data_IF_861884263847
#
_entry.id   IF_861884263847
#
_cell.length_a   1.000
_cell.length_b   1.000
_cell.length_c   1.000
_cell.angle_alpha   90.00
_cell.angle_beta   90.00
_cell.angle_gamma   90.00
#
_symmetry.space_group_name_H-M   'P 1'
#
loop_
_entity.id
_entity.type
_entity.pdbx_description
1 polymer ?
#
# COMPACT_ATOMS: atom_id res chain seq x y z
N UNK A 1 19.57 -9.99 17.74
CA UNK A 1 20.26 -8.48 17.73
C UNK A 1 18.76 -7.87 17.39
N UNK A 2 18.08 -7.64 18.01
CA UNK A 2 16.68 -6.39 17.61
C UNK A 2 17.25 -5.43 17.03
N UNK A 3 16.37 -4.94 15.60
CA UNK A 3 16.56 -4.26 14.47
C UNK A 3 16.55 -2.82 15.60
N UNK A 4 17.50 -2.28 15.53
CA UNK A 4 18.08 -0.64 15.88
C UNK A 4 16.58 0.14 15.15
N UNK A 5 15.49 0.82 15.94
CA UNK A 5 14.49 1.68 15.34
C UNK A 5 15.28 2.45 14.57
N UNK A 6 15.05 2.43 13.46
CA UNK A 6 15.45 3.84 12.63
C UNK A 6 14.33 4.84 12.69
N UNK A 7 15.03 6.27 13.60
CA UNK A 7 14.40 7.13 13.82
C UNK A 7 14.56 8.43 12.59
N UNK A 8 13.77 8.48 12.04
CA UNK A 8 13.57 9.92 10.87
C UNK A 8 13.20 11.12 11.59
N UNK A 9 14.85 11.82 11.29
CA UNK A 9 14.93 13.54 11.84
C UNK A 9 13.33 14.06 11.09
N UNK A 10 12.83 15.37 11.77
CA UNK A 10 11.99 15.95 11.82
C UNK A 10 12.19 16.46 10.06
N UNK A 11 13.55 16.85 9.40
CA UNK A 11 13.45 17.25 8.24
C UNK A 11 13.27 16.48 6.92
N UNK A 12 12.78 14.77 7.50
CA UNK A 12 12.18 14.04 7.09
C UNK A 12 10.48 14.56 5.97
N UNK A 13 10.16 15.17 7.23
CA UNK A 13 8.62 15.11 7.31
C UNK A 13 7.79 15.84 5.97
N UNK A 14 8.68 17.00 5.04
CA UNK A 14 7.97 17.26 4.18
C UNK A 14 8.17 16.10 3.12
N UNK A 15 9.30 15.47 2.81
CA UNK A 15 9.17 14.84 1.44
C UNK A 15 8.12 13.32 2.41
N UNK A 16 7.92 12.69 3.08
CA UNK A 16 6.94 11.81 3.55
C UNK A 16 5.85 12.26 3.21
N UNK A 17 5.39 13.84 3.36
CA UNK A 17 3.83 13.94 3.31
C UNK A 17 3.43 14.03 2.00
N UNK A 18 5.04 14.50 1.34
CA UNK A 18 4.48 14.38 -0.66
C UNK A 18 4.75 13.01 -1.34
N UNK A 19 4.85 11.76 -0.64
CA UNK A 19 4.79 11.02 -1.04
C UNK A 19 3.95 10.20 -0.44
N UNK A 20 3.09 10.23 0.69
CA UNK A 20 2.02 9.92 1.18
C UNK A 20 0.75 10.01 0.13
N UNK A 21 0.95 11.81 0.21
CA UNK A 21 -0.24 12.55 -0.60
C UNK A 21 -0.21 11.69 -2.16
N UNK A 22 0.80 11.42 -2.87
CA UNK A 22 1.10 10.50 -3.93
C UNK A 22 0.22 8.99 -3.86
N UNK A 23 0.57 8.61 -2.86
CA UNK A 23 -0.16 6.88 -2.52
C UNK A 23 -1.57 6.94 -2.00
N UNK A 24 -2.15 7.90 -1.64
CA UNK A 24 -3.39 8.31 -0.73
C UNK A 24 -3.57 8.43 -2.54
N UNK A 25 -4.03 9.27 -3.31
CA UNK A 25 -4.32 10.02 -4.45
C UNK A 25 -3.95 8.26 -5.12
N UNK A 26 -3.10 6.91 -5.69
CA UNK A 26 -3.25 6.00 -5.95
C UNK A 26 -4.20 4.78 -5.37
N UNK A 27 -4.51 4.93 -4.03
CA UNK A 27 -5.20 3.95 -3.10
C UNK A 27 -6.64 4.52 -3.92
N UNK A 28 -6.60 5.44 -3.57
CA UNK A 28 -8.30 6.55 -3.73
C UNK A 28 -8.18 5.89 -5.21
N UNK A 29 -7.52 5.80 -6.07
CA UNK A 29 -8.03 5.77 -7.32
C UNK A 29 -7.85 4.00 -8.08
N UNK A 30 -7.62 3.03 -6.92
CA UNK A 30 -7.41 2.39 -7.00
C UNK A 30 -8.86 1.56 -6.46
N UNK A 31 -9.13 1.86 -5.45
CA UNK A 31 -10.76 1.54 -4.51
C UNK A 31 -11.97 1.86 -6.00
N UNK A 32 -11.34 3.04 -6.62
CA UNK A 32 -12.84 3.57 -7.38
C UNK A 32 -12.71 2.75 -8.75
N UNK A 33 -11.72 2.32 -9.05
CA UNK A 33 -11.39 1.19 -10.00
C UNK A 33 -12.19 -0.16 -9.76
N UNK A 34 -11.75 -0.34 -8.58
CA UNK A 34 -12.42 -1.49 -8.09
C UNK A 34 -13.62 -1.97 -7.72
N UNK A 35 -14.20 -0.91 -7.36
CA UNK A 35 -15.58 -0.70 -7.68
C UNK A 35 -16.62 -0.48 -8.43
N UNK A 36 -15.66 0.15 -9.73
CA UNK A 36 -16.29 -0.43 -10.71
C UNK A 36 -16.57 -1.80 -11.83
N UNK A 37 -15.94 -3.24 -10.70
CA UNK A 37 -15.14 -4.16 -11.24
C UNK A 37 -16.78 -4.94 -10.72
N UNK A 38 -16.50 -6.52 -11.18
CA UNK A 38 -17.27 -7.65 -10.33
C UNK A 38 -16.38 -8.09 -9.36
N UNK A 39 -17.07 -7.51 -8.44
CA UNK A 39 -16.42 -8.21 -6.86
C UNK A 39 -17.45 -8.86 -6.09
N UNK A 40 -17.11 -9.91 -4.97
CA UNK A 40 -18.24 -10.53 -4.37
C UNK A 40 -18.44 -9.55 -3.49
N UNK A 41 -19.56 -9.49 -3.33
CA UNK A 41 -20.72 -8.92 -2.66
C UNK A 41 -20.78 -7.95 -1.31
N UNK A 42 -19.76 -9.29 -0.35
CA UNK A 42 -19.33 -8.16 0.73
C UNK A 42 -18.29 -7.57 0.51
N UNK A 43 -17.74 -7.47 -0.32
CA UNK A 43 -16.05 -6.31 -0.50
C UNK A 43 -16.86 -5.44 -0.90
N UNK A 44 -18.02 -4.62 -1.63
CA UNK A 44 -18.12 -3.80 -2.46
C UNK A 44 -19.10 -2.73 -0.99
N UNK A 45 -19.30 -3.02 -0.02
CA UNK A 45 -19.88 -2.48 1.44
C UNK A 45 -18.48 -1.86 2.02
N UNK A 46 -17.35 -2.63 1.60
CA UNK A 46 -16.16 -2.39 2.78
C UNK A 46 -15.41 -1.00 1.33
N UNK A 47 -15.32 -1.50 -0.05
CA UNK A 47 -14.92 -0.75 -0.81
C UNK A 47 -15.58 0.94 -0.86
N UNK A 48 -17.13 0.98 -0.56
CA UNK A 48 -17.43 2.21 -0.74
C UNK A 48 -17.03 2.81 0.78
N UNK A 49 -17.06 2.15 1.70
CA UNK A 49 -16.22 3.11 3.22
C UNK A 49 -14.68 3.67 3.12
N UNK A 50 -13.79 2.72 2.49
CA UNK A 50 -12.70 2.47 2.10
C UNK A 50 -12.24 4.01 1.20
N UNK A 51 -13.16 4.26 0.22
CA UNK A 51 -13.10 5.01 -0.64
C UNK A 51 -13.38 6.39 0.21
N UNK A 52 -14.04 6.40 1.28
CA UNK A 52 -14.45 7.74 1.68
C UNK A 52 -13.50 8.14 2.88
N UNK A 53 -12.87 7.12 3.31
CA UNK A 53 -11.22 7.30 4.45
C UNK A 53 -10.15 7.70 3.46
N UNK A 54 -9.88 6.91 2.37
CA UNK A 54 -9.16 7.60 1.03
C UNK A 54 -8.78 8.79 1.15
N UNK A 55 -10.25 9.38 0.54
CA UNK A 55 -10.38 10.61 0.02
C UNK A 55 -10.41 11.76 1.81
N UNK A 56 -10.70 11.27 2.58
CA UNK A 56 -10.42 11.97 4.15
C UNK A 56 -8.72 12.00 4.17
N UNK A 57 -8.32 11.30 3.97
CA UNK A 57 -6.36 11.01 4.01
C UNK A 57 -5.96 12.34 2.96
N UNK A 58 -6.68 11.97 1.95
CA UNK A 58 -5.70 12.85 0.46
C UNK A 58 -6.17 14.25 0.99
N UNK A 59 -7.47 14.93 1.67
CA UNK A 59 -7.53 16.12 2.32
C UNK A 59 -6.68 16.48 3.27
N UNK A 60 -6.23 15.47 4.43
CA UNK A 60 -5.54 15.92 5.09
C UNK A 60 -3.97 16.22 4.60
N UNK A 61 -3.67 15.04 4.00
CA UNK A 61 -2.19 15.74 3.20
C UNK A 61 -2.28 16.88 2.02
N UNK A 62 -3.10 17.37 1.21
CA UNK A 62 -3.74 18.42 0.75
C UNK A 62 -3.35 19.40 1.46
N UNK A 63 -4.04 19.83 2.76
CA UNK A 63 -4.07 20.56 3.68
C UNK A 63 -2.48 20.98 4.51
N UNK A 64 -1.77 20.23 4.58
CA UNK A 64 -0.53 19.78 5.23
C UNK A 64 0.22 20.67 4.06
N UNK A 65 0.24 20.27 3.32
CA UNK A 65 1.00 20.70 1.71
C UNK A 65 0.75 22.16 1.59
N UNK A 66 -0.42 22.69 1.38
CA UNK A 66 -0.66 23.63 0.99
C UNK A 66 -0.93 23.26 -0.56
N UNK A 67 -1.19 22.02 -1.14
CA UNK A 67 -1.49 21.48 -2.35
C UNK A 67 -2.80 21.15 -2.64
N UNK A 68 -3.16 20.59 -3.70
CA UNK A 68 -4.19 20.18 -4.53
C UNK A 68 -3.60 18.59 -5.33
N UNK A 69 -3.96 17.51 -4.82
CA UNK A 69 -3.70 16.82 -5.74
C UNK A 69 -4.16 16.93 -7.13
N UNK A 70 -3.24 16.60 -8.34
CA UNK A 70 -3.54 16.77 -9.50
C UNK A 70 -4.08 15.55 -9.85
N UNK A 71 -5.66 15.13 -10.23
CA UNK A 71 -5.24 13.62 -11.32
C UNK A 71 -4.45 13.40 -12.53
N UNK A 72 -4.15 12.28 -12.05
CA UNK A 72 -3.16 11.55 -12.84
C UNK A 72 -3.22 11.18 -14.34
N UNK A 73 -2.94 11.69 -15.53
CA UNK A 73 -3.35 11.33 -16.65
C UNK A 73 -2.98 10.19 -17.19
N UNK A 74 -2.01 9.45 -16.59
CA UNK A 74 -1.61 7.87 -16.82
C UNK A 74 -1.88 7.13 -15.56
N UNK A 75 -3.03 6.51 -15.35
CA UNK A 75 -3.07 5.20 -14.21
C UNK A 75 -2.74 3.86 -14.72
N UNK A 76 -2.53 2.91 -13.81
CA UNK A 76 -2.12 1.90 -14.84
C UNK A 76 -3.50 1.35 -14.74
N UNK A 77 -3.76 0.07 -15.73
CA UNK A 77 -5.25 -0.19 -15.72
C UNK A 77 -5.41 -1.64 -14.79
N UNK A 78 -5.99 -1.59 -13.87
CA UNK A 78 -6.68 -2.59 -12.69
C UNK A 78 -7.12 -4.27 -13.60
N UNK A 79 -6.89 -4.87 -13.04
CA UNK A 79 -7.18 -6.26 -13.37
C UNK A 79 -9.04 -6.26 -13.45
N UNK A 80 -9.43 -6.87 -14.72
CA UNK A 80 -10.96 -7.21 -14.28
C UNK A 80 -11.34 -8.47 -13.51
N UNK A 81 -10.49 -9.62 -13.31
CA UNK A 81 -10.55 -10.70 -12.22
C UNK A 81 -10.19 -10.07 -10.91
N UNK A 82 -11.32 -10.40 -10.22
CA UNK A 82 -11.29 -10.47 -8.57
C UNK A 82 -9.72 -10.75 -8.23
N UNK A 83 -9.25 -12.42 -7.81
CA UNK A 83 -8.43 -12.51 -7.58
C UNK A 83 -7.35 -12.08 -7.92
N UNK A 84 -6.93 -11.53 -9.38
CA UNK A 84 -5.85 -10.43 -9.44
C UNK A 84 -6.07 -9.24 -9.44
N UNK A 85 -6.76 -8.53 -8.51
CA UNK A 85 -7.58 -7.58 -8.44
C UNK A 85 -7.45 -7.09 -7.05
N UNK A 86 -7.43 -8.42 -6.14
CA UNK A 86 -7.70 -7.98 -4.68
C UNK A 86 -6.00 -8.26 -4.28
N UNK A 87 -4.90 -8.96 -4.91
CA UNK A 87 -3.66 -8.49 -4.79
C UNK A 87 -3.25 -7.61 -5.61
N UNK A 88 -3.74 -6.43 -6.07
CA UNK A 88 -3.09 -5.53 -6.42
C UNK A 88 -3.69 -4.43 -5.64
N UNK A 89 -4.77 -4.71 -4.65
CA UNK A 89 -4.86 -3.77 -3.63
C UNK A 89 -4.13 -4.40 -2.06
N UNK A 90 -4.24 -5.42 -2.47
CA UNK A 90 -3.73 -5.70 -0.74
C UNK A 90 -2.27 -4.85 -1.03
N UNK A 91 -1.77 -5.11 -2.23
CA UNK A 91 -0.13 -4.46 -2.26
C UNK A 91 -0.49 -2.73 -2.57
N UNK A 92 -1.34 -2.42 -2.95
CA UNK A 92 -1.31 -0.87 -2.65
C UNK A 92 -1.29 -0.53 -0.99
N UNK A 93 -2.41 -1.28 -0.49
CA UNK A 93 -2.54 -0.91 1.18
C UNK A 93 -1.08 -1.44 2.03
N UNK A 94 -0.62 -2.31 1.55
CA UNK A 94 0.66 -3.04 2.84
C UNK A 94 1.79 -1.72 2.04
N UNK A 95 1.92 -1.57 0.60
CA UNK A 95 2.75 -0.18 0.81
C UNK A 95 2.21 1.00 1.40
N UNK A 96 0.98 1.42 1.65
CA UNK A 96 1.05 2.04 1.94
C UNK A 96 1.03 2.30 3.93
N UNK A 97 0.63 1.33 4.29
CA UNK A 97 1.13 1.06 5.78
C UNK A 97 2.16 1.17 6.11
N UNK A 98 3.24 0.31 5.35
CA UNK A 98 4.37 0.52 5.57
C UNK A 98 4.95 2.42 5.68
N UNK A 99 4.19 3.26 4.64
CA UNK A 99 4.87 4.56 4.73
C UNK A 99 4.11 5.08 5.66
N UNK A 100 3.02 5.09 5.93
CA UNK A 100 2.15 5.39 7.47
C UNK A 100 2.95 5.40 8.51
N UNK A 101 3.71 3.79 8.80
CA UNK A 101 4.43 3.69 9.99
C UNK A 101 5.79 4.42 9.48
N UNK A 102 6.60 5.18 8.81
CA UNK A 102 7.34 6.10 8.48
C UNK A 102 6.61 7.92 9.60
N UNK A 103 5.66 7.66 8.61
CA UNK A 103 4.94 9.40 8.91
C UNK A 103 4.48 9.51 10.40
N UNK A 104 3.95 8.09 11.09
CA UNK A 104 3.55 8.79 12.36
C UNK A 104 4.88 8.93 13.14
N UNK A 105 5.84 8.78 12.88
CA UNK A 105 7.39 9.17 13.42
C UNK A 105 7.54 10.48 13.70
N UNK A 106 7.29 10.88 12.73
CA UNK A 106 7.31 12.64 12.46
C UNK A 106 6.33 13.38 12.50
N UNK A 107 5.07 12.86 12.56
CA UNK A 107 4.02 13.46 12.64
C UNK A 107 2.79 12.66 13.61
N UNK A 108 2.72 12.19 14.44
CA UNK A 108 2.45 11.34 15.28
C UNK A 108 1.25 11.95 15.74
N UNK A 109 0.48 12.89 15.08
CA UNK A 109 -0.92 13.47 14.96
C UNK A 109 -1.58 12.61 13.94
N UNK A 110 -1.14 11.63 12.92
CA UNK A 110 -1.31 11.31 12.10
C UNK A 110 -2.02 9.98 12.43
N UNK A 111 -1.57 9.35 13.53
CA UNK A 111 -2.12 8.40 14.11
C UNK A 111 -3.07 7.58 13.32
N UNK A 112 -4.23 8.13 13.65
CA UNK A 112 -5.46 7.59 13.22
C UNK A 112 -5.45 7.18 11.60
N UNK A 113 -4.98 7.68 10.84
CA UNK A 113 -4.67 7.27 9.29
C UNK A 113 -3.46 5.89 9.31
N UNK A 114 -3.01 5.96 10.36
CA UNK A 114 -2.14 4.51 10.44
C UNK A 114 -3.22 3.60 10.97
N UNK A 115 -3.87 3.89 11.88
CA UNK A 115 -4.96 2.70 12.15
C UNK A 115 -6.29 2.35 11.15
N UNK A 116 -6.49 3.29 10.54
CA UNK A 116 -7.40 3.12 9.31
C UNK A 116 -6.20 2.47 7.74
N UNK A 117 -5.26 2.52 7.65
CA UNK A 117 -4.28 1.67 7.06
C UNK A 117 -4.06 -0.05 7.49
N UNK A 118 -3.67 -0.06 8.70
CA UNK A 118 -4.09 -0.99 9.31
C UNK A 118 -5.65 -2.37 9.04
N UNK A 119 -6.48 -1.53 8.95
CA UNK A 119 -7.58 -2.22 8.90
C UNK A 119 -7.68 -2.72 7.50
N UNK A 120 -7.32 -1.80 6.52
CA UNK A 120 -7.80 -1.58 4.70
C UNK A 120 -6.84 -2.82 4.56
N UNK A 121 -5.45 -2.78 5.16
CA UNK A 121 -4.53 -4.32 5.12
C UNK A 121 -5.30 -5.30 5.78
N UNK A 122 -5.48 -5.54 6.62
CA UNK A 122 -6.19 -6.54 6.77
C UNK A 122 -7.79 -7.40 6.76
N UNK A 123 -8.03 -6.21 6.18
CA UNK A 123 -9.67 -6.89 5.24
C UNK A 123 -8.59 -7.15 3.95
N UNK A 124 -8.10 -6.68 2.81
CA UNK A 124 -7.67 -7.24 2.15
C UNK A 124 -6.69 -8.20 2.50
N UNK A 125 -5.93 -8.65 3.48
CA UNK A 125 -5.29 -10.16 3.65
C UNK A 125 -6.45 -11.09 3.99
N UNK A 126 -7.52 -10.83 4.47
CA UNK A 126 -8.23 -12.09 4.75
C UNK A 126 -8.90 -12.36 3.02
N UNK A 127 -9.30 -11.20 1.89
CA UNK A 127 -9.89 -11.49 1.33
C UNK A 127 -8.98 -12.69 0.31
N UNK A 128 -7.93 -12.22 0.03
CA UNK A 128 -6.65 -12.79 -0.80
C UNK A 128 -6.50 -14.18 0.33
N UNK A 129 -6.88 -14.59 1.30
CA UNK A 129 -6.91 -15.96 1.53
C UNK A 129 -7.79 -16.82 1.55
N UNK A 130 -9.37 -16.19 2.03
CA UNK A 130 -10.44 -16.74 0.69
C UNK A 130 -9.90 -17.36 -1.08
N UNK A 131 -9.58 -16.30 -1.82
CA UNK A 131 -9.35 -16.00 -3.02
C UNK A 131 -8.26 -17.99 -2.91
N UNK A 132 -7.33 -18.08 -2.12
CA UNK A 132 -6.38 -18.85 -2.19
C UNK A 132 -7.09 -20.27 -1.38
N UNK A 133 -7.77 -20.09 -0.57
CA UNK A 133 -8.39 -21.41 0.02
C UNK A 133 -9.29 -21.71 -1.13
N UNK A 134 -10.20 -20.98 -1.78
CA UNK A 134 -11.10 -21.82 -3.23
C UNK A 134 -10.06 -22.63 -3.99
N UNK A 135 -9.05 -22.33 -3.73
CA UNK A 135 -8.24 -23.46 -4.58
C UNK A 135 -8.21 -23.40 -6.18
N UNK A 136 -7.75 -24.54 -7.42
CA UNK A 136 -7.76 -23.64 -8.40
C UNK A 136 -6.99 -22.86 -9.34
N UNK A 137 -7.54 -22.59 -10.17
CA UNK A 137 -7.25 -21.60 -11.40
C UNK A 137 -7.00 -20.26 -10.55
N UNK A 138 -7.81 -19.53 -9.63
CA UNK A 138 -8.23 -18.84 -9.22
C UNK A 138 -7.10 -18.56 -8.16
N UNK A 139 -6.49 -19.27 -7.02
CA UNK A 139 -5.32 -19.24 -6.37
C UNK A 139 -3.92 -19.24 -7.12
N UNK A 140 -3.77 -19.95 -8.12
CA UNK A 140 -2.59 -20.23 -9.28
C UNK A 140 -2.34 -18.81 -9.57
N UNK A 141 -3.42 -18.29 -10.46
CA UNK A 141 -3.35 -16.77 -11.02
C UNK A 141 -3.07 -15.74 -9.82
N UNK A 142 -3.56 -16.03 -8.77
CA UNK A 142 -3.21 -14.79 -7.49
C UNK A 142 -2.14 -15.23 -7.40
N UNK A 143 -1.35 -16.03 -7.18
CA UNK A 143 0.35 -16.50 -6.67
C UNK A 143 0.64 -15.86 -7.94
N UNK A 144 0.94 -15.71 -9.03
CA UNK A 144 1.17 -15.12 -10.44
C UNK A 144 1.31 -13.68 -10.37
N UNK A 145 -0.15 -13.20 -9.85
CA UNK A 145 -0.33 -11.83 -9.85
C UNK A 145 0.41 -11.41 -8.91
N UNK A 146 0.74 -12.12 -7.75
CA UNK A 146 1.52 -11.51 -6.86
C UNK A 146 2.97 -11.63 -6.75
N UNK A 147 3.54 -12.84 -7.80
CA UNK A 147 5.14 -12.19 -8.01
C UNK A 147 5.35 -11.31 -9.33
N UNK A 148 4.32 -11.11 -10.46
CA UNK A 148 4.34 -9.99 -11.19
C UNK A 148 4.38 -8.70 -10.25
N UNK A 149 3.67 -8.38 -9.17
CA UNK A 149 3.36 -7.19 -8.64
C UNK A 149 4.75 -7.21 -7.78
N UNK A 150 5.00 -8.07 -7.15
CA UNK A 150 6.30 -8.37 -6.41
C UNK A 150 7.58 -7.60 -7.10
N UNK A 151 7.75 -8.23 -8.27
CA UNK A 151 8.74 -7.69 -9.45
C UNK A 151 9.25 -6.35 -9.97
N UNK A 152 7.74 -5.69 -9.74
CA UNK A 152 7.42 -4.09 -9.71
C UNK A 152 7.73 -3.40 -8.65
N UNK A 153 7.70 -4.24 -7.32
CA UNK A 153 7.80 -3.42 -6.15
C UNK A 153 9.47 -2.30 -5.65
N UNK A 154 10.34 -2.61 -6.02
CA UNK A 154 11.84 -2.62 -5.61
C UNK A 154 11.47 -1.16 -6.31
N UNK A 155 11.58 -0.91 -7.63
CA UNK A 155 11.98 0.41 -8.54
C UNK A 155 10.87 1.26 -8.13
N UNK A 156 9.59 0.91 -7.28
CA UNK A 156 8.24 1.58 -6.83
C UNK A 156 8.94 2.30 -5.67
N UNK A 157 9.45 1.56 -4.81
CA UNK A 157 10.07 1.86 -3.12
C UNK A 157 11.18 2.81 -3.55
N UNK A 158 11.67 2.71 -4.44
CA UNK A 158 13.10 3.13 -4.52
C UNK A 158 12.38 4.80 -5.22
N UNK A 159 12.01 4.96 -6.08
CA UNK A 159 10.81 6.07 -6.55
C UNK A 159 9.75 7.19 -5.50
N UNK A 160 9.77 6.19 -4.32
CA UNK A 160 8.99 6.56 -3.30
C UNK A 160 10.11 6.82 -2.19
N UNK A 161 11.14 6.57 -2.47
CA UNK A 161 12.10 6.86 -1.55
C UNK A 161 13.17 7.91 -1.95
N UNK A 162 13.01 8.71 -3.06
CA UNK A 162 14.12 9.90 -3.59
C UNK A 162 13.56 11.19 -3.00
N UNK A 163 14.56 11.73 -3.11
CA UNK A 163 14.55 12.88 -2.26
C UNK A 163 15.97 13.49 -1.24
N UNK A 164 16.32 14.42 -1.53
CA UNK A 164 17.76 15.04 -0.76
C UNK A 164 17.44 14.32 0.61
N UNK A 165 16.60 14.09 1.37
CA UNK A 165 16.21 14.09 2.87
C UNK A 165 15.98 13.04 3.13
N UNK A 166 15.55 11.93 2.23
CA UNK A 166 15.54 10.96 2.41
C UNK A 166 16.79 9.62 2.25
N UNK A 167 17.58 10.48 0.95
CA UNK A 167 18.54 9.77 0.57
C UNK A 167 19.64 8.92 1.78
N UNK A 168 20.09 10.01 3.10
CA UNK A 168 20.92 9.07 3.58
C UNK A 168 20.22 7.73 4.48
N UNK A 169 18.58 8.00 4.54
CA UNK A 169 17.61 6.50 4.87
C UNK A 169 17.80 5.78 4.20
N UNK A 170 17.62 5.98 2.80
CA UNK A 170 17.08 4.88 1.91
C UNK A 170 17.38 3.69 2.00
N UNK A 171 18.95 2.94 1.76
CA UNK A 171 19.34 1.74 1.86
C UNK A 171 18.43 1.16 3.30
N UNK A 172 17.81 1.52 4.15
CA UNK A 172 17.86 1.10 5.15
C UNK A 172 16.51 0.92 4.78
N UNK A 173 16.14 2.17 4.93
CA UNK A 173 14.22 1.88 4.31
C UNK A 173 13.40 1.54 3.61
N UNK A 174 13.92 1.43 2.08
CA UNK A 174 14.10 0.59 0.86
C UNK A 174 14.12 -1.39 1.61
N UNK A 175 15.40 -1.68 2.56
CA UNK A 175 14.83 -2.67 2.55
C UNK A 175 13.93 -3.17 3.71
N UNK A 176 13.85 -1.98 5.25
CA UNK A 176 12.75 -2.61 5.74
C UNK A 176 11.06 -2.59 5.38
N UNK A 177 10.70 -1.65 4.18
CA UNK A 177 9.44 -1.48 3.56
C UNK A 177 9.37 -3.09 2.54
N UNK A 178 10.61 -3.36 1.79
CA UNK A 178 10.89 -4.39 1.03
C UNK A 178 10.56 -5.78 2.32
N UNK A 179 11.47 -6.05 3.44
CA UNK A 179 10.87 -7.36 3.74
C UNK A 179 10.15 -7.43 4.68
N UNK A 180 8.98 -6.26 5.21
CA UNK A 180 7.97 -6.20 5.93
C UNK A 180 6.56 -6.90 4.99
N UNK A 181 6.82 -6.10 3.45
CA UNK A 181 6.02 -6.45 2.17
C UNK A 181 6.03 -7.91 2.21
N UNK A 182 7.39 -8.49 2.01
CA UNK A 182 7.77 -9.74 1.42
C UNK A 182 6.77 -10.62 2.76
N UNK A 183 7.13 -10.50 3.91
CA UNK A 183 6.32 -10.87 5.07
C UNK A 183 5.01 -11.09 5.34
N UNK A 184 4.13 -10.42 4.78
CA UNK A 184 2.86 -10.21 4.21
C UNK A 184 2.25 -11.39 3.54
N UNK A 185 2.66 -11.46 2.20
CA UNK A 185 2.79 -11.97 1.25
C UNK A 185 3.22 -13.25 1.45
N UNK A 186 4.38 -13.63 2.15
CA UNK A 186 4.67 -14.78 2.23
C UNK A 186 3.53 -15.66 3.42
N UNK A 187 3.11 -14.54 4.47
CA UNK A 187 2.43 -14.96 5.45
C UNK A 187 0.74 -15.44 5.25
N UNK A 188 0.81 -15.21 4.18
CA UNK A 188 -0.53 -15.29 3.48
C UNK A 188 -0.55 -16.61 2.28
N UNK A 189 0.89 -16.95 1.84
CA UNK A 189 1.01 -17.87 0.90
C UNK A 189 0.97 -17.67 -0.73
N UNK A 190 1.37 -16.16 -0.84
CA UNK A 190 1.07 -15.82 -2.03
C UNK A 190 2.64 -15.79 -2.55
N UNK A 191 3.93 -15.83 -1.69
CA UNK A 191 5.28 -15.85 -1.88
C UNK A 191 5.82 -17.07 -0.92
N UNK A 192 6.73 -17.55 -1.50
CA UNK A 192 7.92 -18.37 -0.88
C UNK A 192 8.62 -16.96 0.28
N UNK A 193 8.70 -18.30 1.21
CA UNK A 193 9.98 -17.62 1.91
C UNK A 193 11.43 -17.65 1.85
N UNK A 194 11.43 -17.78 0.86
CA UNK A 194 12.83 -17.91 0.56
C UNK A 194 13.16 -17.11 -1.02
N UNK A 195 12.36 -16.13 -1.22
CA UNK A 195 12.72 -15.08 -1.85
C UNK A 195 13.34 -13.68 -1.54
N UNK A 196 13.66 -13.56 -0.91
CA UNK A 196 14.65 -12.34 -0.21
C UNK A 196 16.12 -12.26 -0.84
#
# INVERSE_FOLDING_TARGET
>A
MTPTELLLPPSCEVALLERFLKAEAMALWAVRSAKAKDVPSGVLSFLLRHEEEEAKHLKVFEARLGVQSHARTKLPRMPSQWWALVIHLFGYEALGLEFAKLLVQVQPDLMSILEDEQVHVEFFEREVKKVLEGGGQAAEGARDSAKAWWRRLPPTVDRYLEGETLEPFRPELRQRILAAIHTRFSRVGLLDRTTL
#
